data_IF_521794860890
#
_entry.id   IF_521794860890
#
_cell.length_a   1.000
_cell.length_b   1.000
_cell.length_c   1.000
_cell.angle_alpha   90.00
_cell.angle_beta   90.00
_cell.angle_gamma   90.00
#
_symmetry.space_group_name_H-M   'P 1'
#
loop_
_entity.id
_entity.type
_entity.pdbx_description
1 polymer ?
#
# COMPACT_ATOMS: atom_id res chain seq x y z
N UNK A 1 2.63 1.38 -2.49
CA UNK A 1 3.55 0.28 -2.01
C UNK A 1 4.53 0.39 -3.55
N UNK A 2 5.32 -0.65 -2.96
CA UNK A 2 6.18 -1.04 -3.99
C UNK A 2 6.21 -2.61 -4.78
N UNK A 3 6.16 -2.44 -5.91
CA UNK A 3 5.63 -3.93 -6.58
C UNK A 3 6.79 -5.10 -6.21
N UNK A 4 8.01 -4.22 -6.30
CA UNK A 4 9.05 -5.11 -6.25
C UNK A 4 10.18 -4.31 -4.94
N UNK A 5 10.73 -4.95 -4.24
CA UNK A 5 11.85 -4.25 -3.43
C UNK A 5 12.99 -5.24 -3.38
N UNK A 6 13.87 -5.01 -3.59
CA UNK A 6 15.23 -5.56 -2.97
C UNK A 6 15.92 -5.70 -1.98
N UNK A 7 16.34 -6.71 -0.99
CA UNK A 7 17.44 -5.85 -0.17
C UNK A 7 18.52 -7.14 -0.49
N UNK A 8 19.89 -6.43 -0.43
CA UNK A 8 21.09 -7.04 0.20
C UNK A 8 21.51 -7.65 1.95
N UNK A 9 21.29 -8.56 2.19
CA UNK A 9 21.33 -8.89 3.67
C UNK A 9 22.55 -9.09 3.66
N UNK A 10 23.07 -8.59 4.97
CA UNK A 10 24.81 -8.36 5.09
C UNK A 10 24.76 -9.61 6.14
N UNK A 11 24.74 -9.82 6.75
CA UNK A 11 24.79 -10.66 8.03
C UNK A 11 23.67 -11.67 8.23
N UNK A 12 24.06 -12.47 9.23
CA UNK A 12 22.91 -13.50 9.76
C UNK A 12 22.79 -15.22 8.72
N UNK A 13 21.71 -15.60 9.45
CA UNK A 13 21.48 -16.96 8.42
C UNK A 13 21.10 -16.72 7.23
N UNK A 14 20.42 -15.66 6.58
CA UNK A 14 20.46 -15.16 5.69
C UNK A 14 21.52 -13.96 4.71
N UNK A 15 22.52 -13.62 5.62
CA UNK A 15 24.08 -13.31 4.96
C UNK A 15 24.16 -13.99 3.82
N UNK A 16 24.63 -12.40 2.68
CA UNK A 16 25.42 -12.60 1.05
C UNK A 16 24.08 -12.88 0.50
N UNK A 17 22.69 -13.22 0.94
CA UNK A 17 21.56 -13.45 -0.26
C UNK A 17 20.68 -11.90 -0.34
N UNK A 18 20.09 -12.13 -1.19
CA UNK A 18 19.31 -11.05 -2.18
C UNK A 18 17.74 -11.57 -1.55
N UNK A 19 17.06 -10.50 -0.69
CA UNK A 19 15.33 -10.81 -0.53
C UNK A 19 14.62 -9.97 -1.41
N UNK A 20 13.77 -10.81 -2.55
CA UNK A 20 12.82 -10.23 -3.04
C UNK A 20 11.48 -10.46 -2.02
N UNK A 21 11.29 -8.76 -1.79
CA UNK A 21 9.45 -8.70 -1.33
C UNK A 21 8.70 -7.83 -2.20
N UNK A 22 7.58 -8.36 -2.39
CA UNK A 22 6.54 -8.00 -3.14
C UNK A 22 5.35 -7.10 -2.49
N UNK A 23 4.92 -5.96 -2.89
CA UNK A 23 3.83 -5.70 -2.23
C UNK A 23 3.99 -4.58 -1.20
N UNK A 24 5.45 -3.87 -0.98
CA UNK A 24 6.23 -3.42 0.46
C UNK A 24 5.73 -2.23 0.58
N UNK A 25 4.34 -2.12 1.51
CA UNK A 25 3.90 -1.34 1.95
C UNK A 25 4.52 -0.52 2.84
N UNK A 26 4.98 1.14 1.95
CA UNK A 26 5.46 2.00 2.02
C UNK A 26 4.53 3.11 2.80
N UNK A 27 3.72 3.54 3.19
CA UNK A 27 2.65 4.40 4.20
C UNK A 27 1.21 3.73 3.80
N UNK A 28 0.27 4.41 5.29
CA UNK A 28 -0.88 3.94 4.81
C UNK A 28 -1.67 5.35 5.66
N UNK A 29 -2.47 5.69 5.07
CA UNK A 29 -3.66 6.86 5.75
C UNK A 29 -4.91 6.27 5.54
N UNK A 30 -5.78 6.90 6.01
CA UNK A 30 -7.21 6.99 5.75
C UNK A 30 -7.86 8.00 5.46
N UNK A 31 -8.02 8.10 4.10
CA UNK A 31 -8.53 8.82 3.25
C UNK A 31 -10.44 9.60 3.27
N UNK A 32 -10.76 8.65 4.42
CA UNK A 32 -12.39 8.86 4.55
C UNK A 32 -12.96 8.12 5.15
N UNK A 33 -14.62 8.31 5.91
CA UNK A 33 -15.48 7.48 6.16
C UNK A 33 -16.37 6.67 5.29
N UNK A 34 -16.72 5.58 5.09
CA UNK A 34 -17.89 5.05 4.36
C UNK A 34 -18.89 4.57 5.04
N UNK A 35 -20.42 5.55 4.68
CA UNK A 35 -21.62 5.00 5.75
C UNK A 35 -22.26 4.22 4.91
N UNK A 36 -22.63 3.27 3.67
CA UNK A 36 -22.98 2.39 3.14
C UNK A 36 -23.50 3.07 1.71
N UNK A 37 -23.39 4.78 1.49
CA UNK A 37 -23.72 5.32 0.12
C UNK A 37 -22.39 5.59 -0.68
N UNK A 38 -22.55 5.86 -2.43
CA UNK A 38 -21.56 6.11 -3.33
C UNK A 38 -21.07 7.28 -2.59
N UNK A 39 -19.15 6.93 -2.47
CA UNK A 39 -18.45 8.62 -2.08
C UNK A 39 -17.27 8.30 -3.19
N UNK A 40 -16.98 9.63 -3.52
CA UNK A 40 -15.76 10.17 -4.39
C UNK A 40 -14.87 10.87 -3.02
N UNK A 41 -13.58 10.05 -3.20
CA UNK A 41 -12.73 10.81 -2.58
C UNK A 41 -11.43 11.14 -3.59
N UNK A 42 -11.00 12.55 -3.24
CA UNK A 42 -9.89 12.88 -3.73
C UNK A 42 -8.15 12.55 -3.26
N UNK A 43 -7.36 11.88 -3.87
CA UNK A 43 -6.08 11.82 -3.15
C UNK A 43 -4.76 11.99 -4.46
N UNK A 44 -4.04 13.03 -3.51
CA UNK A 44 -2.61 13.59 -4.41
C UNK A 44 -1.09 12.35 -4.09
N UNK A 45 -0.41 12.26 -5.06
CA UNK A 45 0.67 11.58 -5.20
C UNK A 45 1.40 12.09 -3.93
N UNK A 46 1.47 13.26 -3.18
CA UNK A 46 2.01 13.72 -2.50
C UNK A 46 1.74 12.91 -1.20
N UNK A 47 0.57 12.73 -1.03
CA UNK A 47 -0.13 12.05 0.10
C UNK A 47 0.49 10.81 0.84
N UNK A 48 1.08 10.08 -0.20
CA UNK A 48 1.48 8.53 -0.10
C UNK A 48 2.96 8.88 -0.22
N UNK A 49 3.94 9.89 0.35
CA UNK A 49 4.88 9.71 0.40
C UNK A 49 5.93 8.80 -1.02
N UNK A 50 6.92 9.71 -1.01
CA UNK A 50 8.07 8.94 -1.65
C UNK A 50 7.18 8.77 -3.46
N UNK A 51 7.59 7.71 -4.22
CA UNK A 51 7.42 7.39 -5.35
C UNK A 51 7.25 5.76 -5.73
N UNK A 52 5.02 5.48 -4.86
CA UNK A 52 4.98 4.05 -4.34
C UNK A 52 4.04 3.61 -6.14
N UNK A 53 4.97 2.17 -6.35
CA UNK A 53 4.37 1.85 -7.93
C UNK A 53 3.10 1.48 -7.92
N UNK A 54 2.00 1.76 -7.03
CA UNK A 54 0.69 1.21 -6.91
C UNK A 54 0.36 1.79 -5.21
N UNK A 55 -1.34 1.82 -5.25
CA UNK A 55 -1.59 1.73 -4.05
C UNK A 55 -3.45 0.42 -3.72
N UNK A 56 -3.24 0.20 -3.03
CA UNK A 56 -4.39 -0.73 -2.43
C UNK A 56 -5.50 0.34 -1.69
N UNK A 57 -6.67 0.39 -2.05
CA UNK A 57 -7.74 1.28 -1.31
C UNK A 57 -8.60 -0.20 -1.03
N UNK A 58 -9.21 0.15 1.01
CA UNK A 58 -9.72 -0.85 1.63
C UNK A 58 -10.13 -0.04 2.13
N UNK A 59 -11.87 -0.31 2.25
CA UNK A 59 -12.90 -0.41 3.04
C UNK A 59 -12.51 -0.99 3.99
N UNK A 60 -12.48 -0.96 5.32
CA UNK A 60 -12.58 -1.79 6.45
C UNK A 60 -13.39 -1.17 7.16
N UNK A 61 -13.79 -2.27 8.10
CA UNK A 61 -15.19 -1.91 9.50
C UNK A 61 -13.93 -1.25 10.43
N UNK A 62 -13.78 -0.10 11.13
CA UNK A 62 -13.26 -0.25 12.31
C UNK A 62 -13.72 -0.93 13.55
N UNK A 63 -15.10 -1.43 13.27
CA UNK A 63 -15.33 -1.97 14.53
C UNK A 63 -15.17 -3.70 14.92
N UNK A 64 -14.84 -4.18 13.95
CA UNK A 64 -14.57 -5.79 13.69
C UNK A 64 -13.59 -6.12 12.90
N UNK A 65 -12.81 -5.04 12.32
CA UNK A 65 -11.47 -5.18 11.34
C UNK A 65 -11.92 -5.50 9.72
N UNK A 66 -13.12 -6.47 9.42
CA UNK A 66 -13.59 -6.73 8.12
C UNK A 66 -13.39 -5.91 7.15
N UNK A 67 -12.59 -6.49 5.93
CA UNK A 67 -12.68 -6.01 4.91
C UNK A 67 -13.71 -6.11 4.02
N UNK A 68 -14.02 -4.99 3.71
CA UNK A 68 -15.89 -5.08 2.87
C UNK A 68 -15.56 -4.91 1.33
N UNK A 69 -14.21 -4.30 0.98
CA UNK A 69 -14.07 -3.97 -0.12
C UNK A 69 -12.25 -3.91 -0.39
N UNK A 70 -12.00 -4.15 -1.66
CA UNK A 70 -10.65 -3.69 -1.64
C UNK A 70 -10.59 -3.50 -3.18
N UNK A 71 -9.58 -2.33 -3.47
CA UNK A 71 -9.46 -2.37 -4.72
C UNK A 71 -7.60 -1.85 -5.09
N UNK A 72 -7.15 -2.13 -6.06
CA UNK A 72 -5.77 -1.96 -6.37
C UNK A 72 -5.60 -0.80 -7.87
N UNK A 73 -5.09 0.52 -7.50
CA UNK A 73 -4.37 1.45 -8.14
C UNK A 73 -3.30 1.26 -8.43
N UNK A 74 -2.70 1.13 -10.35
CA UNK A 74 -1.43 1.21 -10.48
C UNK A 74 -1.11 2.80 -10.68
N UNK A 75 0.16 3.23 -10.26
CA UNK A 75 0.69 4.58 -9.96
C UNK A 75 1.24 4.38 -11.12
N UNK A 76 1.20 5.33 -12.04
CA UNK A 76 2.06 5.78 -13.40
C UNK A 76 2.91 6.47 -12.79
N UNK A 77 4.40 6.20 -12.98
CA UNK A 77 5.76 7.58 -13.36
C UNK A 77 5.07 8.40 -13.94
N UNK A 78 4.78 9.51 -14.01
CA UNK A 78 5.21 10.65 -15.08
C UNK A 78 6.25 10.72 -15.36
#
# INVERSE_FOLDING_TARGET
FDRQHETAIQRGENGGRKLKNHNVVRNMMQIGTWTGEPLKLAATLADFGGHPDGCAVIVQSVKTGRILGAAKVALSKV
#
